data_IF_979629340524
#
_entry.id   IF_979629340524
#
_cell.length_a   1.000
_cell.length_b   1.000
_cell.length_c   1.000
_cell.angle_alpha   90.00
_cell.angle_beta   90.00
_cell.angle_gamma   90.00
#
_symmetry.space_group_name_H-M   'P 1'
#
loop_
_entity.id
_entity.type
_entity.pdbx_description
1 polymer ?
#
# COMPACT_ATOMS: atom_id res chain seq x y z
N UNK A 1 -1.99 20.20 20.63
CA UNK A 1 -2.47 18.95 19.65
C UNK A 1 -2.95 18.18 20.48
N UNK A 2 -4.53 17.54 19.63
CA UNK A 2 -5.77 16.38 19.95
C UNK A 2 -4.92 15.52 19.72
N UNK A 3 -4.76 14.49 20.71
CA UNK A 3 -3.81 13.09 20.71
C UNK A 3 -4.43 11.70 20.14
N UNK A 4 -6.02 12.08 19.70
CA UNK A 4 -6.51 10.91 19.34
C UNK A 4 -6.93 11.20 17.93
N UNK A 5 -6.16 11.65 17.13
CA UNK A 5 -6.27 11.89 15.78
C UNK A 5 -5.90 10.35 14.53
N UNK A 6 -6.92 9.52 14.63
CA UNK A 6 -6.78 8.31 13.78
C UNK A 6 -6.39 9.19 12.29
N UNK A 7 -5.07 8.72 11.46
CA UNK A 7 -4.80 9.12 10.58
C UNK A 7 -5.34 8.39 9.06
N UNK A 8 -5.86 9.26 7.95
CA UNK A 8 -6.65 8.97 6.97
C UNK A 8 -6.09 7.26 6.28
N UNK A 9 -4.69 7.11 6.66
CA UNK A 9 -4.56 5.50 6.39
C UNK A 9 -5.08 4.72 6.69
N UNK A 10 -5.36 5.13 8.16
CA UNK A 10 -5.72 4.07 9.73
C UNK A 10 -7.11 3.69 8.68
N UNK A 11 -7.70 5.10 8.78
CA UNK A 11 -9.46 4.86 7.92
C UNK A 11 -9.41 3.78 7.02
N UNK A 12 -8.53 4.17 6.28
CA UNK A 12 -8.66 4.10 4.48
C UNK A 12 -8.54 1.97 4.57
N UNK A 13 -7.55 1.61 5.64
CA UNK A 13 -7.41 0.05 6.25
C UNK A 13 -8.42 -0.24 6.68
N UNK A 14 -9.10 0.33 7.42
CA UNK A 14 -10.08 0.01 8.38
C UNK A 14 -11.12 -0.63 7.42
N UNK A 15 -12.03 0.12 6.60
CA UNK A 15 -12.86 -0.01 5.39
C UNK A 15 -12.50 -1.60 4.92
N UNK A 16 -10.67 -1.94 4.36
CA UNK A 16 -10.48 -2.91 3.59
C UNK A 16 -10.58 -4.38 4.55
N UNK A 17 -10.48 -4.03 6.29
CA UNK A 17 -10.26 -5.00 6.98
C UNK A 17 -11.89 -5.24 7.21
N UNK A 18 -12.55 -4.73 7.51
CA UNK A 18 -14.04 -4.84 7.38
C UNK A 18 -14.93 -5.07 6.20
N UNK A 19 -14.42 -5.30 5.37
CA UNK A 19 -14.83 -5.74 3.84
C UNK A 19 -16.08 -4.71 3.10
N UNK A 20 -15.64 -3.77 3.74
CA UNK A 20 -16.78 -2.47 3.23
C UNK A 20 -16.04 -1.81 1.95
N UNK A 21 -15.61 -2.51 0.95
CA UNK A 21 -14.99 -2.61 -0.18
C UNK A 21 -15.22 -1.35 -1.16
N UNK A 22 -16.61 -1.26 -1.33
CA UNK A 22 -16.79 -0.04 -2.15
C UNK A 22 -16.31 1.16 -1.15
N UNK A 23 -16.75 1.43 0.41
CA UNK A 23 -16.15 2.47 0.55
C UNK A 23 -14.74 2.64 0.43
N UNK A 24 -14.14 1.44 0.85
CA UNK A 24 -12.80 1.34 0.80
C UNK A 24 -12.10 1.96 -0.72
N UNK A 25 -12.73 1.52 -1.45
CA UNK A 25 -12.01 1.95 -3.25
C UNK A 25 -12.83 3.23 -3.87
N UNK A 26 -13.93 3.82 -2.84
CA UNK A 26 -14.08 5.07 -2.87
C UNK A 26 -13.74 6.40 -1.91
N UNK A 27 -12.57 5.94 -1.01
CA UNK A 27 -12.02 6.90 -0.13
C UNK A 27 -11.45 7.74 -0.93
N UNK A 28 -10.57 7.36 -1.98
CA UNK A 28 -9.73 8.09 -2.71
C UNK A 28 -10.21 8.23 -4.21
N UNK A 29 -10.52 9.79 -4.23
CA UNK A 29 -10.98 9.62 -5.35
C UNK A 29 -9.91 9.17 -7.04
N UNK A 30 -10.71 8.84 -8.03
CA UNK A 30 -9.71 8.03 -8.74
C UNK A 30 -8.21 9.11 -9.31
N UNK A 31 -8.15 10.23 -9.43
CA UNK A 31 -7.35 11.31 -9.80
C UNK A 31 -6.32 11.44 -8.63
N UNK A 32 -6.70 11.21 -7.33
CA UNK A 32 -5.80 11.06 -5.81
C UNK A 32 -5.29 10.26 -5.61
N UNK A 33 -6.03 8.74 -6.29
CA UNK A 33 -5.06 7.27 -5.90
C UNK A 33 -3.88 7.51 -7.55
N UNK A 34 -4.63 7.85 -8.28
CA UNK A 34 -3.27 7.63 -9.08
C UNK A 34 -2.22 8.72 -9.33
N UNK A 35 -2.21 9.32 -8.46
CA UNK A 35 -0.78 10.37 -7.80
C UNK A 35 -0.05 9.79 -6.41
N UNK A 36 -0.42 8.57 -6.12
CA UNK A 36 0.25 7.91 -5.52
C UNK A 36 1.20 6.88 -5.97
N UNK A 37 2.08 6.52 -5.13
CA UNK A 37 2.95 4.99 -5.44
C UNK A 37 1.72 3.97 -4.70
N UNK A 38 1.61 2.98 -5.41
CA UNK A 38 0.70 2.24 -5.34
C UNK A 38 1.55 0.72 -5.22
N UNK A 39 2.93 0.45 -5.63
CA UNK A 39 2.87 -0.73 -5.99
C UNK A 39 3.23 -1.78 -4.86
N UNK A 40 2.91 -1.52 -3.41
CA UNK A 40 2.92 -2.53 -2.68
C UNK A 40 1.60 -2.15 -2.32
N UNK A 41 0.75 -1.51 -2.79
CA UNK A 41 -1.07 -1.72 -2.23
C UNK A 41 -1.46 -2.99 -2.53
N UNK A 42 -1.29 -4.37 -2.14
CA UNK A 42 -1.98 -5.54 -2.71
C UNK A 42 -3.27 -5.57 -2.66
N UNK A 43 -3.82 -5.23 -1.16
CA UNK A 43 -5.23 -4.82 -0.61
C UNK A 43 -6.05 -4.13 -1.72
N UNK A 44 -5.59 -2.75 -1.84
CA UNK A 44 -6.26 -2.04 -3.02
C UNK A 44 -6.60 -2.68 -3.89
N UNK A 45 -4.87 -3.31 -5.15
CA UNK A 45 -5.41 -3.96 -6.55
C UNK A 45 -6.45 -5.33 -5.94
N UNK A 46 -6.62 -5.92 -5.04
CA UNK A 46 -7.41 -7.08 -4.50
C UNK A 46 -8.77 -7.06 -4.46
N UNK A 47 -9.27 -5.24 -3.91
CA UNK A 47 -10.75 -5.54 -3.70
C UNK A 47 -10.66 -4.33 -5.51
N UNK A 48 -10.03 -4.18 -6.36
CA UNK A 48 -10.61 -3.46 -7.50
C UNK A 48 -11.15 -4.80 -8.05
N UNK A 49 -9.91 -5.50 -8.71
CA UNK A 49 -10.20 -7.45 -9.08
C UNK A 49 -11.44 -8.07 -8.68
N UNK A 50 -11.56 -7.80 -7.26
CA UNK A 50 -12.60 -8.64 -6.60
C UNK A 50 -14.22 -7.87 -6.82
N UNK A 51 -14.34 -6.68 -6.96
CA UNK A 51 -15.08 -5.38 -7.50
C UNK A 51 -15.35 -5.62 -8.69
N UNK A 52 -14.93 -6.55 -9.87
CA UNK A 52 -14.71 -6.37 -11.44
C UNK A 52 -14.61 -4.86 -11.83
N UNK A 53 -13.86 -4.03 -10.57
CA UNK A 53 -13.29 -2.67 -11.54
C UNK A 53 -12.37 -2.56 -12.15
N UNK A 54 -11.94 -3.30 -13.08
CA UNK A 54 -10.96 -3.35 -14.49
C UNK A 54 -10.27 -2.91 -14.75
N UNK A 55 -11.15 -1.51 -15.46
CA UNK A 55 -10.60 -0.71 -16.35
C UNK A 55 -9.78 0.43 -15.13
N UNK A 56 -10.09 0.94 -13.61
CA UNK A 56 -9.15 1.45 -13.01
C UNK A 56 -7.93 0.53 -12.38
N UNK A 57 -8.32 -1.01 -12.29
CA UNK A 57 -7.02 -2.04 -12.29
C UNK A 57 -5.65 -1.57 -13.01
N UNK A 58 -6.36 -1.56 -14.49
CA UNK A 58 -5.54 -1.82 -15.42
C UNK A 58 -4.65 -0.25 -15.56
N UNK A 59 -5.29 0.48 -15.62
CA UNK A 59 -4.57 2.13 -15.26
C UNK A 59 -3.45 2.05 -14.82
N UNK A 60 -3.88 1.73 -13.44
CA UNK A 60 -2.87 1.67 -12.36
C UNK A 60 -1.61 0.97 -12.27
N UNK A 61 -2.06 -0.61 -13.01
CA UNK A 61 -1.38 -1.74 -13.59
C UNK A 61 -0.23 -0.87 -14.38
N UNK A 62 -0.75 -0.55 -15.55
CA UNK A 62 0.09 0.12 -16.43
C UNK A 62 0.86 1.23 -15.85
N UNK A 63 0.37 2.45 -15.24
CA UNK A 63 1.13 3.62 -14.53
C UNK A 63 2.65 3.00 -13.53
N UNK A 64 2.12 1.75 -12.91
CA UNK A 64 3.31 1.30 -12.09
C UNK A 64 4.40 0.99 -12.73
N UNK A 65 3.91 0.07 -13.81
CA UNK A 65 4.84 -1.08 -14.68
C UNK A 65 5.99 0.09 -15.22
N UNK A 66 5.25 1.49 -15.76
CA UNK A 66 5.84 2.47 -16.19
C UNK A 66 7.26 3.12 -15.24
N UNK A 67 6.48 3.40 -13.88
CA UNK A 67 7.28 3.77 -13.35
C UNK A 67 8.28 3.13 -12.45
N UNK A 68 8.40 1.70 -12.57
CA UNK A 68 9.24 1.19 -12.32
C UNK A 68 10.76 0.67 -13.63
N UNK A 69 10.18 0.59 -14.89
CA UNK A 69 10.99 0.66 -16.05
C UNK A 69 11.55 1.92 -15.76
N UNK A 70 10.96 3.09 -15.88
CA UNK A 70 11.60 4.05 -16.07
C UNK A 70 12.30 4.75 -14.91
N UNK A 71 12.05 4.63 -13.63
CA UNK A 71 12.67 4.50 -12.53
C UNK A 71 14.51 3.95 -12.56
N UNK A 72 14.18 2.42 -13.06
CA UNK A 72 15.62 1.88 -13.21
C UNK A 72 15.98 2.38 -14.43
N UNK A 73 15.77 2.83 -15.62
CA UNK A 73 16.76 3.39 -16.26
C UNK A 73 17.60 4.89 -16.42
N UNK A 74 16.78 5.63 -15.30
CA UNK A 74 16.78 6.77 -14.58
C UNK A 74 18.14 6.67 -13.61
N UNK A 75 18.25 5.26 -12.63
CA UNK A 75 18.96 5.08 -11.85
C UNK A 75 20.31 4.62 -12.65
N UNK A 76 20.37 4.26 -14.10
CA UNK A 76 21.69 3.26 -14.84
C UNK A 76 22.29 4.49 -15.45
N UNK A 77 21.34 5.88 -16.05
CA UNK A 77 21.77 7.04 -16.76
C UNK A 77 22.52 7.97 -15.55
N UNK A 78 21.99 7.88 -14.32
CA UNK A 78 22.35 9.08 -13.14
C UNK A 78 24.10 8.53 -12.66
N UNK A 79 24.84 9.56 -12.43
CA UNK A 79 25.65 9.73 -12.03
C UNK A 79 26.07 10.38 -10.37
N UNK A 80 25.01 10.91 -9.88
CA UNK A 80 24.63 11.17 -8.87
C UNK A 80 24.46 10.52 -7.57
N UNK A 81 25.48 9.24 -7.25
CA UNK A 81 25.55 8.57 -6.32
C UNK A 81 27.01 8.42 -5.69
N UNK A 82 26.94 8.40 -4.25
CA UNK A 82 27.90 8.51 -3.27
C UNK A 82 29.01 7.00 -4.20
N UNK A 83 28.54 6.32 -4.39
CA UNK A 83 29.43 5.12 -4.70
C UNK A 83 28.78 4.60 -6.32
N UNK A 84 29.92 3.63 -6.99
CA UNK A 84 28.95 2.63 -7.70
C UNK A 84 28.81 1.74 -7.15
N UNK A 85 29.12 0.97 -5.94
CA UNK A 85 28.58 -0.16 -4.85
C UNK A 85 26.86 0.57 -4.48
N UNK A 86 26.83 1.95 -4.33
CA UNK A 86 25.71 2.38 -3.38
C UNK A 86 24.43 2.53 -5.04
N UNK A 87 24.73 3.13 -6.07
CA UNK A 87 24.36 2.65 -7.39
C UNK A 87 24.03 1.52 -7.53
N UNK A 88 24.48 0.70 -7.75
CA UNK A 88 24.60 -1.47 -7.83
C UNK A 88 23.21 -1.45 -7.16
N UNK A 89 23.65 -1.23 -5.81
CA UNK A 89 22.65 -1.61 -4.65
C UNK A 89 20.64 -0.90 -4.95
N UNK A 90 21.22 0.23 -5.29
CA UNK A 90 19.96 0.95 -5.60
C UNK A 90 18.93 0.38 -6.53
N UNK A 91 19.44 -0.21 -7.85
CA UNK A 91 19.13 -0.57 -8.84
C UNK A 91 19.11 -2.10 -8.83
N UNK A 92 19.15 -2.71 -8.12
CA UNK A 92 18.95 -4.06 -7.36
C UNK A 92 17.86 -3.81 -6.42
N UNK A 93 17.69 -3.17 -5.57
CA UNK A 93 16.56 -3.00 -5.09
C UNK A 93 15.18 -2.45 -5.48
N UNK A 94 15.62 -1.72 -6.96
CA UNK A 94 14.39 -1.48 -8.07
C UNK A 94 13.88 -2.46 -8.72
N UNK A 95 14.80 -3.26 -8.83
CA UNK A 95 14.74 -4.74 -9.29
C UNK A 95 13.52 -5.44 -8.66
N UNK A 96 13.98 -5.28 -7.64
CA UNK A 96 13.23 -6.80 -6.85
C UNK A 96 12.17 -5.83 -6.26
N UNK A 97 11.41 -4.85 -6.19
CA UNK A 97 10.29 -4.52 -6.27
C UNK A 97 9.25 -4.56 -7.34
N UNK A 98 10.62 -4.31 -8.64
CA UNK A 98 9.42 -4.81 -10.06
C UNK A 98 9.05 -6.04 -9.98
N UNK A 99 9.79 -7.24 -9.56
CA UNK A 99 9.66 -8.57 -9.87
C UNK A 99 8.47 -8.74 -8.31
N UNK A 100 8.65 -8.66 -6.89
CA UNK A 100 7.85 -8.46 -6.03
C UNK A 100 6.32 -7.58 -6.55
N UNK A 101 6.44 -6.84 -7.44
CA UNK A 101 5.22 -6.36 -8.10
C UNK A 101 4.72 -7.04 -9.06
N UNK A 102 5.39 -7.77 -10.06
CA UNK A 102 4.59 -8.54 -10.83
C UNK A 102 4.15 -9.52 -10.11
N UNK A 103 4.78 -10.37 -9.18
CA UNK A 103 4.15 -10.93 -8.11
C UNK A 103 2.65 -11.28 -7.68
N UNK A 104 2.96 -9.93 -7.12
CA UNK A 104 1.36 -9.25 -6.54
C UNK A 104 0.16 -9.47 -7.00
N UNK A 105 0.47 -8.68 -8.91
CA UNK A 105 -0.33 -8.50 -9.31
C UNK A 105 -1.26 -9.54 -9.90
N UNK A 106 0.11 -10.95 -10.07
CA UNK A 106 -0.17 -12.31 -10.27
C UNK A 106 -1.34 -12.84 -9.42
N UNK A 107 -0.23 -13.12 -7.86
CA UNK A 107 -1.70 -13.05 -7.06
C UNK A 107 -3.06 -12.41 -6.89
N UNK A 108 -2.97 -11.59 -7.09
CA UNK A 108 -4.19 -10.68 -6.94
C UNK A 108 -5.44 -11.42 -8.20
N UNK A 109 -4.58 -11.33 -9.69
CA UNK A 109 -5.43 -12.10 -10.59
C UNK A 109 -6.08 -12.98 -10.08
N UNK A 110 -5.29 -14.09 -9.43
CA UNK A 110 -5.44 -15.37 -9.23
C UNK A 110 -6.99 -15.84 -8.35
N UNK A 111 -6.68 -14.11 -7.07
CA UNK A 111 -7.79 -14.37 -5.87
C UNK A 111 -7.82 -15.85 -4.94
N UNK A 112 -6.65 -16.16 -5.11
CA UNK A 112 -6.00 -17.09 -4.29
C UNK A 112 -5.61 -16.61 -3.19
N UNK A 113 -5.92 -15.72 -2.53
CA UNK A 113 -5.59 -15.72 -1.15
C UNK A 113 -6.20 -13.53 -0.94
N UNK A 114 -6.89 -13.48 0.30
CA UNK A 114 -6.99 -12.55 0.40
C UNK A 114 -5.51 -11.92 1.25
N UNK A 115 -5.14 -10.54 0.36
CA UNK A 115 -3.72 -9.62 1.06
C UNK A 115 -4.61 -9.86 2.88
N UNK A 116 -3.77 -9.50 3.55
CA UNK A 116 -3.32 -9.48 4.92
C UNK A 116 -3.11 -8.01 5.43
N UNK A 117 -4.00 -6.81 5.20
CA UNK A 117 -3.83 -5.80 6.41
C UNK A 117 -3.96 -5.71 8.01
N UNK A 118 -2.72 -5.25 8.58
CA UNK A 118 -2.82 -5.17 10.18
C UNK A 118 -3.21 -3.49 10.47
N UNK A 119 -4.31 -3.23 10.95
CA UNK A 119 -4.81 -2.19 11.77
C UNK A 119 -3.42 -1.74 12.62
N UNK A 120 -2.65 -0.54 12.34
CA UNK A 120 -1.93 -0.14 13.90
C UNK A 120 -3.09 0.76 14.42
N UNK A 121 -4.05 0.51 14.97
CA UNK A 121 -4.81 1.39 15.86
C UNK A 121 -4.25 1.52 16.86
N UNK A 122 -3.46 2.74 17.32
CA UNK A 122 -2.90 3.31 18.20
C UNK A 122 -4.00 4.15 18.38
N UNK A 123 -4.40 4.16 19.84
CA UNK A 123 -4.70 5.33 20.54
C UNK A 123 -3.48 5.52 21.28
N UNK A 124 -3.17 6.70 20.74
CA UNK A 124 -1.80 6.92 21.43
C UNK A 124 -2.36 7.76 22.64
N UNK A 125 -2.64 6.50 23.73
CA UNK A 125 -3.03 7.08 25.30
C UNK A 125 -2.03 6.14 25.77
N UNK A 126 -1.10 6.44 26.38
CA UNK A 126 -1.27 5.90 27.79
C UNK A 126 -2.38 5.63 28.53
N UNK A 127 -2.65 3.93 28.89
CA UNK A 127 -4.04 3.72 29.59
C UNK A 127 -3.95 4.88 30.63
N UNK A 128 -5.43 5.78 30.71
CA UNK A 128 -5.81 6.16 31.68
C UNK A 128 -6.66 5.34 32.57
N UNK A 129 -6.09 4.86 33.86
CA UNK A 129 -6.02 3.81 34.22
C UNK A 129 -7.14 3.08 35.37
N UNK A 130 -8.63 3.71 34.48
CA UNK A 130 -9.52 3.89 34.94
C UNK A 130 -10.57 2.43 34.20
N UNK A 131 -10.92 2.78 33.07
CA UNK A 131 -11.75 1.68 31.87
C UNK A 131 -11.19 0.42 31.31
N UNK A 132 -9.68 0.52 31.08
CA UNK A 132 -9.63 -0.77 30.29
C UNK A 132 -9.93 -1.93 30.77
N UNK A 133 -10.51 -2.65 30.30
CA UNK A 133 -11.47 -3.97 30.72
C UNK A 133 -9.86 -5.60 30.95
N UNK A 134 -8.87 -4.91 29.62
CA UNK A 134 -7.49 -5.63 30.36
C UNK A 134 -6.94 -5.64 31.54
N UNK A 135 -7.29 -4.72 32.16
CA UNK A 135 -6.44 -4.33 33.38
C UNK A 135 -7.68 -4.96 34.34
N UNK A 136 -8.76 -5.58 34.43
CA UNK A 136 -9.53 -6.06 35.43
C UNK A 136 -9.48 -7.53 35.66
N UNK A 137 -8.50 -8.15 35.52
CA UNK A 137 -8.21 -9.40 35.71
C UNK A 137 -7.44 -9.51 37.07
N UNK A 138 -7.74 -9.45 38.26
CA UNK A 138 -7.15 -9.75 39.14
C UNK A 138 -7.42 -11.01 39.81
#
# INVERSE_FOLDING_TARGET
MKTDDISAEQIFDAYYVLEEFDEFLDYYSNDVICQYYTVDFEHYYYALWLKDEKAKFFVLEEKNRLYLVDAIKEAIVDDDYVSEEDKKKYIEELEKDKREYEAMISRVKSLSFKPKVRLKLYPEFSCFMVDCVRHKFK
#
